data_IF_030053907455
#
_entry.id   IF_030053907455
#
_cell.length_a   1.000
_cell.length_b   1.000
_cell.length_c   1.000
_cell.angle_alpha   90.00
_cell.angle_beta   90.00
_cell.angle_gamma   90.00
#
_symmetry.space_group_name_H-M   'P 1'
#
loop_
_entity.id
_entity.type
_entity.pdbx_description
1 polymer ?
#
# COMPACT_ATOMS: atom_id res chain seq x y z
N UNK A 1 10.24 24.24 -40.69
CA UNK A 1 9.11 23.54 -40.70
C UNK A 1 9.86 21.76 -41.03
N UNK A 2 10.18 20.93 -42.32
CA UNK A 2 10.55 20.10 -42.54
C UNK A 2 11.49 19.72 -41.29
N UNK A 3 12.41 20.14 -40.57
CA UNK A 3 12.93 19.81 -39.53
C UNK A 3 11.89 19.14 -38.06
N UNK A 4 11.30 20.36 -38.04
CA UNK A 4 10.44 20.04 -36.29
C UNK A 4 9.48 18.78 -37.25
N UNK A 5 8.93 18.63 -38.52
CA UNK A 5 8.25 17.35 -38.61
C UNK A 5 9.13 16.52 -38.45
N UNK A 6 9.77 16.03 -39.20
CA UNK A 6 10.88 14.67 -38.64
C UNK A 6 11.05 15.08 -37.36
N UNK A 7 11.53 15.65 -36.54
CA UNK A 7 11.69 15.81 -34.52
C UNK A 7 10.55 15.23 -34.12
N UNK A 8 9.42 15.48 -34.50
CA UNK A 8 7.77 14.98 -34.65
C UNK A 8 8.00 13.66 -34.34
N UNK A 9 7.91 13.07 -35.66
CA UNK A 9 8.43 11.59 -36.04
C UNK A 9 8.82 11.13 -35.08
N UNK A 10 10.33 11.62 -34.82
CA UNK A 10 11.16 10.99 -33.78
C UNK A 10 10.48 10.96 -32.41
N UNK A 11 10.04 12.18 -31.47
CA UNK A 11 9.09 12.28 -30.71
C UNK A 11 8.00 10.97 -30.29
N UNK A 12 7.30 10.70 -31.73
CA UNK A 12 6.45 9.53 -31.99
C UNK A 12 6.76 8.19 -31.65
N UNK A 13 8.08 8.21 -32.06
CA UNK A 13 8.53 6.99 -32.12
C UNK A 13 9.31 6.95 -30.46
N UNK A 14 9.40 7.44 -30.19
CA UNK A 14 10.08 7.69 -28.57
C UNK A 14 8.78 7.27 -27.60
N UNK A 15 7.64 7.82 -27.94
CA UNK A 15 6.25 7.45 -26.83
C UNK A 15 5.63 5.95 -27.45
N UNK A 16 5.67 5.45 -28.40
CA UNK A 16 5.34 4.31 -29.01
C UNK A 16 6.11 3.36 -28.01
N UNK A 17 7.71 3.31 -28.07
CA UNK A 17 8.51 2.57 -27.53
C UNK A 17 8.17 2.53 -26.41
N UNK A 18 8.14 3.97 -25.72
CA UNK A 18 7.89 4.06 -23.87
C UNK A 18 6.98 2.97 -24.05
N UNK A 19 5.70 3.36 -24.54
CA UNK A 19 4.26 2.77 -24.44
C UNK A 19 4.51 0.90 -24.56
N UNK A 20 5.38 0.97 -25.50
CA UNK A 20 5.30 -1.11 -25.89
C UNK A 20 5.96 -1.57 -24.82
N UNK A 21 7.25 -0.75 -24.70
CA UNK A 21 8.04 -1.79 -23.65
C UNK A 21 7.46 -1.98 -22.12
N UNK A 22 6.72 -0.67 -21.59
CA UNK A 22 6.21 -1.13 -20.55
C UNK A 22 4.65 -2.00 -20.97
N UNK A 23 3.84 -2.00 -21.82
CA UNK A 23 2.86 -2.61 -22.25
C UNK A 23 2.88 -4.63 -22.20
N UNK A 24 4.26 -4.41 -22.66
CA UNK A 24 4.18 -5.82 -23.14
C UNK A 24 5.55 -6.41 -22.56
N UNK A 25 5.96 -5.79 -21.27
CA UNK A 25 7.59 -5.92 -20.54
C UNK A 25 8.34 -6.03 -21.70
N UNK A 26 9.28 -5.12 -21.17
CA UNK A 26 10.87 -5.63 -21.79
C UNK A 26 11.58 -6.84 -21.92
N UNK A 27 11.49 -7.89 -20.85
CA UNK A 27 11.29 -9.10 -20.44
C UNK A 27 10.66 -9.68 -22.03
N UNK A 28 9.96 -9.46 -22.36
CA UNK A 28 9.28 -10.18 -23.54
C UNK A 28 10.14 -9.81 -24.45
N UNK A 29 10.40 -9.35 -25.25
CA UNK A 29 11.09 -8.67 -26.63
C UNK A 29 11.94 -10.42 -26.97
N UNK A 30 11.54 -10.52 -28.28
CA UNK A 30 12.08 -11.38 -29.16
C UNK A 30 13.61 -11.30 -29.04
N UNK A 31 14.47 -12.87 -29.30
CA UNK A 31 15.85 -12.63 -29.35
C UNK A 31 16.16 -12.12 -30.17
N UNK A 32 15.60 -11.65 -32.12
CA UNK A 32 16.34 -11.09 -32.47
C UNK A 32 15.76 -9.36 -32.21
N UNK A 33 15.16 -9.18 -31.45
CA UNK A 33 15.05 -7.47 -31.27
C UNK A 33 15.89 -6.77 -29.90
N UNK A 34 16.96 -6.91 -30.44
CA UNK A 34 18.53 -6.45 -30.55
C UNK A 34 17.90 -4.72 -30.10
N UNK A 35 18.21 -3.61 -29.28
CA UNK A 35 18.24 -2.23 -29.22
C UNK A 35 18.11 -2.06 -30.89
N UNK A 36 19.63 -2.15 -31.77
CA UNK A 36 19.31 -1.60 -33.30
C UNK A 36 18.70 -2.07 -33.81
N UNK A 37 17.73 -3.07 -34.29
CA UNK A 37 16.98 -3.64 -34.62
C UNK A 37 15.36 -3.28 -34.42
N UNK A 38 15.00 -2.46 -33.12
CA UNK A 38 14.50 -2.07 -32.76
C UNK A 38 14.32 -0.62 -32.90
N UNK A 39 15.56 0.39 -33.01
CA UNK A 39 15.38 1.46 -33.52
C UNK A 39 15.45 1.49 -35.00
N UNK A 40 16.02 0.64 -35.70
CA UNK A 40 15.86 0.53 -37.62
C UNK A 40 14.64 0.28 -38.17
N UNK A 41 13.50 -0.41 -37.13
CA UNK A 41 12.02 -0.42 -37.35
C UNK A 41 11.51 0.49 -36.93
N UNK A 42 11.46 1.85 -35.86
CA UNK A 42 11.07 2.40 -35.36
C UNK A 42 11.28 3.73 -36.73
N UNK A 43 12.79 3.78 -37.06
CA UNK A 43 12.84 4.69 -37.74
C UNK A 43 12.33 3.98 -39.26
N UNK A 44 12.23 3.45 -40.12
CA UNK A 44 11.13 2.13 -41.12
C UNK A 44 10.52 3.01 -41.05
N UNK A 45 9.39 2.61 -39.74
CA UNK A 45 8.00 2.82 -39.74
C UNK A 45 8.15 4.33 -39.85
N UNK A 46 7.80 5.70 -39.30
CA UNK A 46 8.06 6.28 -39.38
C UNK A 46 8.54 7.27 -41.20
N UNK A 47 9.39 6.68 -41.21
CA UNK A 47 9.95 7.32 -42.25
C UNK A 47 8.64 6.73 -43.93
N UNK A 48 8.05 5.29 -43.72
CA UNK A 48 6.74 5.21 -44.18
C UNK A 48 5.81 6.33 -43.57
N UNK A 49 5.46 6.52 -42.54
CA UNK A 49 4.47 7.26 -42.40
C UNK A 49 4.55 8.96 -42.64
N UNK A 50 5.68 9.55 -42.75
CA UNK A 50 6.51 10.54 -43.73
C UNK A 50 6.11 10.38 -44.63
N UNK A 51 6.13 9.92 -45.44
CA UNK A 51 6.25 9.45 -47.16
C UNK A 51 4.82 9.40 -47.56
N UNK A 52 3.95 8.68 -46.72
CA UNK A 52 2.93 8.31 -47.44
C UNK A 52 1.52 9.64 -46.76
N UNK A 53 2.16 10.06 -45.62
CA UNK A 53 1.90 12.00 -45.52
C UNK A 53 1.39 12.89 -46.35
N UNK A 54 3.17 12.87 -46.86
CA UNK A 54 3.58 14.15 -48.32
C UNK A 54 2.58 13.68 -49.41
N UNK A 55 3.28 12.04 -49.82
CA UNK A 55 2.64 11.72 -50.87
C UNK A 55 1.40 11.56 -51.67
N UNK A 56 0.92 10.42 -50.52
CA UNK A 56 -0.71 10.29 -50.48
C UNK A 56 -1.56 10.89 -49.32
N UNK A 57 -1.95 12.18 -49.14
CA UNK A 57 -2.49 12.81 -47.92
C UNK A 57 -4.33 12.46 -47.65
N UNK A 58 -4.37 11.76 -47.77
CA UNK A 58 -5.57 10.95 -47.65
C UNK A 58 -5.53 10.43 -45.89
N UNK A 59 -6.80 10.99 -45.27
CA UNK A 59 -6.75 10.26 -43.99
C UNK A 59 -6.97 8.96 -43.78
N UNK A 60 -7.23 8.26 -44.59
CA UNK A 60 -8.05 6.85 -44.87
C UNK A 60 -6.96 5.95 -44.70
N UNK A 61 -5.81 6.38 -45.82
CA UNK A 61 -4.73 5.62 -46.11
C UNK A 61 -3.46 6.24 -44.64
N UNK A 62 -3.40 7.25 -44.41
CA UNK A 62 -2.48 7.64 -43.54
C UNK A 62 -2.54 7.21 -41.89
N UNK A 63 -4.18 6.91 -41.62
CA UNK A 63 -4.76 5.63 -40.56
C UNK A 63 -4.32 4.52 -40.63
N UNK A 64 -4.68 3.96 -42.09
CA UNK A 64 -4.05 2.51 -42.25
C UNK A 64 -2.92 2.10 -42.42
N UNK A 65 -1.61 3.06 -42.75
CA UNK A 65 -0.24 2.84 -42.67
C UNK A 65 -0.02 3.17 -41.42
N UNK A 66 -0.66 4.08 -40.49
CA UNK A 66 -0.15 4.29 -38.58
C UNK A 66 -0.71 3.17 -38.03
N UNK A 67 -1.30 2.21 -38.35
CA UNK A 67 -2.43 1.14 -37.65
C UNK A 67 -1.69 0.16 -37.94
N UNK A 68 -1.19 0.10 -38.99
CA UNK A 68 -0.52 -1.22 -39.62
C UNK A 68 0.92 -1.34 -39.38
N UNK A 69 1.61 -0.25 -39.09
CA UNK A 69 3.04 0.12 -38.87
C UNK A 69 3.08 0.00 -37.05
N UNK A 70 1.98 0.35 -36.37
CA UNK A 70 1.66 -0.12 -35.01
C UNK A 70 1.69 -1.79 -34.98
N UNK A 71 0.79 -2.31 -34.92
CA UNK A 71 0.60 -3.53 -35.07
C UNK A 71 2.46 -4.48 -35.28
N UNK A 72 2.62 -3.84 -36.63
CA UNK A 72 4.30 -4.54 -37.32
C UNK A 72 5.52 -4.50 -36.08
N UNK A 73 5.16 -2.97 -35.67
CA UNK A 73 6.10 -3.17 -34.13
C UNK A 73 5.92 -3.85 -32.87
N UNK A 74 4.23 -4.53 -32.77
CA UNK A 74 4.12 -5.47 -31.81
C UNK A 74 4.73 -6.95 -31.98
N UNK A 75 5.35 -6.67 -33.33
CA UNK A 75 6.02 -8.17 -33.24
C UNK A 75 7.38 -8.54 -32.73
N UNK A 76 8.01 -7.25 -32.51
CA UNK A 76 9.00 -7.31 -31.48
C UNK A 76 8.96 -7.96 -30.16
N UNK A 77 7.63 -8.13 -29.86
CA UNK A 77 7.30 -8.54 -28.66
C UNK A 77 6.37 -9.89 -28.35
N UNK A 78 6.66 -11.30 -27.78
CA UNK A 78 6.17 -12.19 -27.59
C UNK A 78 4.72 -11.90 -26.76
N UNK A 79 3.89 -12.10 -27.66
CA UNK A 79 2.55 -11.58 -26.73
C UNK A 79 1.22 -12.30 -27.72
N UNK A 80 0.10 -12.49 -27.01
CA UNK A 80 -0.73 -13.33 -27.81
C UNK A 80 -1.11 -11.95 -28.74
N UNK A 81 -2.17 -12.41 -29.76
CA UNK A 81 -2.76 -11.80 -30.26
C UNK A 81 -3.74 -10.44 -30.40
N UNK A 82 -4.49 -11.66 -29.40
CA UNK A 82 -5.81 -10.33 -28.77
C UNK A 82 -4.77 -8.86 -28.02
N UNK A 83 -3.31 -9.31 -27.30
CA UNK A 83 -2.79 -8.04 -26.33
C UNK A 83 -2.63 -7.67 -27.55
N UNK A 84 -2.13 -7.97 -28.47
CA UNK A 84 -1.36 -7.19 -29.73
C UNK A 84 -2.29 -5.93 -30.38
N UNK A 85 -3.68 -6.20 -30.51
CA UNK A 85 -4.72 -5.83 -30.77
C UNK A 85 -5.16 -4.25 -29.81
N UNK A 86 -5.27 -4.76 -28.79
CA UNK A 86 -5.53 -4.24 -27.55
C UNK A 86 -4.65 -2.91 -27.61
N UNK A 87 -3.17 -3.41 -27.84
CA UNK A 87 -2.23 -1.94 -28.21
C UNK A 87 -2.29 -1.47 -28.94
N UNK A 88 -2.65 -1.74 -29.97
CA UNK A 88 -2.56 -0.57 -31.04
C UNK A 88 -3.80 0.00 -31.29
N UNK A 89 -5.30 -0.65 -30.49
CA UNK A 89 -6.13 0.13 -30.87
C UNK A 89 -6.12 1.28 -29.44
N UNK A 90 -5.83 0.90 -28.13
CA UNK A 90 -5.69 1.99 -27.15
C UNK A 90 -4.05 3.22 -27.68
N UNK A 91 -3.50 2.69 -28.02
CA UNK A 91 -2.19 3.68 -28.49
C UNK A 91 -3.24 4.70 -29.50
N UNK A 92 -3.81 4.15 -30.65
CA UNK A 92 -4.16 5.04 -31.66
C UNK A 92 -5.90 5.77 -31.01
N UNK A 93 -6.33 5.18 -30.20
CA UNK A 93 -7.69 6.08 -29.40
C UNK A 93 -6.91 7.06 -28.80
N UNK A 94 -5.57 7.12 -27.85
CA UNK A 94 -5.32 7.81 -27.33
C UNK A 94 -4.73 9.28 -28.37
N UNK A 95 -4.19 8.25 -29.35
CA UNK A 95 -3.55 9.34 -30.28
C UNK A 95 -4.12 10.16 -31.06
N UNK A 96 -5.58 9.99 -31.47
CA UNK A 96 -6.88 10.63 -31.67
C UNK A 96 -7.29 11.55 -30.71
N UNK A 97 -7.38 11.10 -29.73
CA UNK A 97 -7.56 12.23 -28.66
C UNK A 97 -7.02 13.20 -27.99
N UNK A 98 -5.20 12.95 -28.36
CA UNK A 98 -4.93 13.76 -27.89
C UNK A 98 -4.58 15.02 -29.20
N UNK A 99 -4.92 14.77 -30.48
CA UNK A 99 -4.79 15.53 -31.31
C UNK A 99 -6.18 16.42 -31.06
N UNK A 100 -7.44 16.10 -31.10
CA UNK A 100 -8.85 16.66 -30.69
C UNK A 100 -8.45 17.55 -29.03
N UNK A 101 -8.09 17.11 -28.30
CA UNK A 101 -7.37 18.05 -27.09
C UNK A 101 -6.66 19.20 -28.13
N UNK A 102 -5.68 19.09 -28.69
CA UNK A 102 -4.73 20.26 -29.00
C UNK A 102 -5.06 21.07 -29.97
N UNK A 103 -6.80 20.72 -30.79
CA UNK A 103 -7.63 21.11 -31.35
C UNK A 103 -8.66 22.20 -30.37
N UNK A 104 -9.23 21.98 -29.58
CA UNK A 104 -10.07 22.19 -28.57
C UNK A 104 -9.05 23.64 -27.86
N UNK A 105 -8.00 23.42 -27.75
CA UNK A 105 -7.18 24.78 -26.92
C UNK A 105 -7.20 26.05 -28.25
N UNK A 106 -7.09 25.60 -29.45
CA UNK A 106 -7.26 26.48 -30.63
C UNK A 106 -8.59 27.35 -30.58
N UNK A 107 -9.94 26.70 -30.39
CA UNK A 107 -10.96 26.95 -29.89
C UNK A 107 -10.78 27.72 -29.11
N UNK A 108 -10.64 27.82 -27.93
CA UNK A 108 -10.29 28.44 -26.70
C UNK A 108 -9.53 29.75 -27.03
N UNK A 109 -8.20 30.16 -27.54
CA UNK A 109 -7.32 30.68 -27.78
C UNK A 109 -7.44 30.73 -29.34
N UNK A 110 -7.89 31.77 -29.92
CA UNK A 110 -7.97 31.70 -31.41
C UNK A 110 -7.10 32.02 -32.38
N UNK A 111 -6.56 31.02 -33.61
CA UNK A 111 -5.41 30.92 -34.26
C UNK A 111 -4.31 32.43 -34.27
N UNK A 112 -5.19 33.58 -34.56
CA UNK A 112 -4.65 34.82 -34.94
C UNK A 112 -3.81 35.16 -33.82
N UNK A 113 -3.69 34.33 -32.84
CA UNK A 113 -2.73 34.89 -31.91
C UNK A 113 -1.38 34.29 -31.95
N UNK A 114 -1.33 33.34 -32.60
CA UNK A 114 -0.05 32.61 -32.55
C UNK A 114 0.59 32.31 -33.95
N UNK A 115 1.96 32.32 -33.98
CA UNK A 115 2.56 32.51 -35.54
C UNK A 115 2.95 30.25 -35.65
N UNK A 116 2.69 30.28 -36.68
CA UNK A 116 3.19 28.70 -36.79
C UNK A 116 2.31 27.79 -36.61
N UNK A 117 1.00 27.99 -36.14
CA UNK A 117 0.02 26.76 -35.31
C UNK A 117 0.11 25.48 -35.41
N UNK A 118 0.56 25.29 -37.26
CA UNK A 118 0.69 24.04 -37.44
C UNK A 118 1.87 22.92 -36.57
N UNK A 119 3.20 23.36 -36.26
CA UNK A 119 4.23 23.36 -35.30
C UNK A 119 3.64 23.79 -34.17
N UNK A 120 2.91 23.98 -33.29
CA UNK A 120 2.62 24.48 -31.81
C UNK A 120 1.61 23.02 -31.67
N UNK A 121 0.57 23.02 -32.43
CA UNK A 121 -0.34 21.89 -32.41
C UNK A 121 -0.44 20.92 -32.78
N UNK A 122 1.00 20.34 -33.33
CA UNK A 122 1.58 19.35 -33.15
C UNK A 122 2.41 18.83 -32.07
N UNK A 123 3.06 19.88 -31.39
CA UNK A 123 3.93 19.26 -30.21
C UNK A 123 2.97 19.35 -28.63
N UNK A 124 2.19 20.25 -28.92
CA UNK A 124 0.67 20.12 -27.94
C UNK A 124 -0.10 19.35 -28.03
N UNK A 125 -0.47 18.13 -29.19
CA UNK A 125 -0.76 17.01 -29.08
C UNK A 125 -0.06 15.70 -28.69
N UNK A 126 1.08 15.86 -29.06
CA UNK A 126 2.35 14.82 -28.17
C UNK A 126 2.83 15.05 -26.39
N UNK A 127 2.51 16.36 -25.94
CA UNK A 127 2.16 16.60 -25.00
C UNK A 127 1.11 15.77 -24.07
N UNK A 128 -0.11 16.36 -24.86
CA UNK A 128 -1.30 15.34 -24.16
C UNK A 128 -1.28 14.03 -24.39
N UNK A 129 -0.79 13.19 -25.49
CA UNK A 129 -0.91 11.93 -25.77
C UNK A 129 0.59 11.37 -24.51
N UNK A 130 1.21 12.13 -24.07
CA UNK A 130 2.17 11.86 -23.25
C UNK A 130 1.77 11.49 -21.77
N UNK A 131 0.91 12.99 -21.52
CA UNK A 131 -0.26 12.81 -20.46
C UNK A 131 -0.78 11.42 -20.33
N UNK A 132 -2.05 11.14 -21.81
CA UNK A 132 -2.40 10.06 -21.42
C UNK A 132 -2.25 8.96 -21.33
N UNK A 133 -0.69 8.42 -21.67
CA UNK A 133 -0.14 7.14 -21.86
C UNK A 133 0.18 7.58 -20.39
N UNK A 134 0.27 7.91 -19.96
CA UNK A 134 1.20 8.57 -18.22
C UNK A 134 -0.19 7.56 -17.55
N UNK A 135 -1.47 8.42 -17.47
CA UNK A 135 -2.63 7.88 -17.50
C UNK A 135 -2.99 6.73 -17.47
N UNK A 136 -2.61 5.78 -18.79
CA UNK A 136 -3.15 4.80 -19.10
C UNK A 136 -2.33 3.50 -17.89
N UNK A 137 -0.99 4.01 -17.92
CA UNK A 137 0.15 3.07 -17.11
C UNK A 137 0.19 3.47 -15.48
N UNK A 138 -0.63 4.46 -14.78
CA UNK A 138 -0.93 4.82 -13.70
C UNK A 138 -2.25 3.83 -13.59
N UNK A 139 -3.19 3.84 -14.31
CA UNK A 139 -4.31 2.51 -14.34
C UNK A 139 -3.73 1.26 -14.12
N UNK A 140 -3.11 0.70 -15.22
CA UNK A 140 -2.52 -0.46 -15.19
C UNK A 140 -1.65 -0.59 -13.64
N UNK A 141 -0.90 0.22 -13.02
CA UNK A 141 -0.44 -0.06 -11.79
C UNK A 141 -1.38 -0.24 -10.86
N UNK A 142 -2.52 -0.91 -11.06
CA UNK A 142 -3.60 -1.72 -9.74
C UNK A 142 -3.30 -2.22 -8.79
N UNK A 143 -3.00 -1.45 -7.38
CA UNK A 143 -2.81 -1.63 -6.43
C UNK A 143 -1.68 -0.85 -5.81
N UNK A 144 -1.02 0.00 -6.58
CA UNK A 144 0.26 1.30 -5.92
C UNK A 144 -0.82 2.19 -5.39
N UNK A 145 -0.22 2.26 -3.56
CA UNK A 145 -0.51 3.52 -2.62
C UNK A 145 0.07 4.73 -3.32
N UNK A 146 -0.30 5.04 -4.56
CA UNK A 146 1.40 6.03 -4.96
C UNK A 146 0.58 7.61 -4.22
N UNK A 147 1.23 8.26 -3.65
CA UNK A 147 0.82 9.28 -2.47
C UNK A 147 0.39 10.71 -3.70
N UNK A 148 -0.72 10.94 -3.34
CA UNK A 148 -1.36 11.77 -4.15
C UNK A 148 -0.54 13.10 -4.51
N UNK A 149 0.23 13.37 -3.84
CA UNK A 149 1.67 14.87 -4.13
C UNK A 149 2.08 14.27 -5.94
N UNK A 150 2.78 13.31 -5.72
CA UNK A 150 3.28 12.53 -7.10
C UNK A 150 2.20 12.86 -8.50
N UNK A 151 0.98 11.70 -8.20
CA UNK A 151 0.11 12.40 -9.35
C UNK A 151 -0.08 13.58 -9.79
N UNK A 152 -0.51 14.60 -8.55
CA UNK A 152 -0.05 15.93 -8.80
C UNK A 152 0.75 16.77 -9.83
N UNK A 153 2.08 16.27 -9.13
CA UNK A 153 3.03 16.79 -10.29
C UNK A 153 3.44 15.86 -11.69
N UNK A 154 2.55 14.99 -11.77
CA UNK A 154 2.77 14.19 -13.32
C UNK A 154 1.91 14.92 -14.33
N UNK A 155 0.56 15.48 -13.43
CA UNK A 155 0.20 16.20 -14.50
C UNK A 155 0.52 17.78 -14.85
N UNK A 156 1.08 18.42 -13.61
CA UNK A 156 1.49 19.78 -13.35
C UNK A 156 2.54 20.08 -14.66
N UNK A 157 3.88 18.93 -14.76
CA UNK A 157 3.92 18.98 -15.50
C UNK A 157 4.55 19.48 -16.67
N UNK A 158 3.23 18.26 -17.68
CA UNK A 158 3.14 18.45 -18.95
C UNK A 158 2.02 19.72 -19.09
N UNK A 159 1.36 20.49 -18.32
CA UNK A 159 0.56 21.57 -17.97
C UNK A 159 1.35 22.82 -18.03
N UNK A 160 2.40 22.84 -17.62
CA UNK A 160 3.07 23.87 -17.17
C UNK A 160 3.43 23.94 -18.50
N UNK A 161 4.36 23.09 -19.11
CA UNK A 161 4.91 22.63 -20.56
C UNK A 161 3.85 23.28 -21.41
N UNK A 162 2.65 23.15 -21.89
CA UNK A 162 1.63 23.43 -23.08
C UNK A 162 1.83 24.88 -22.86
N UNK A 163 1.46 25.82 -21.62
CA UNK A 163 1.92 26.73 -21.19
C UNK A 163 2.56 28.16 -21.51
N UNK A 164 4.06 27.36 -21.68
CA UNK A 164 5.52 27.98 -22.01
C UNK A 164 5.51 27.74 -23.43
N UNK A 165 4.45 27.14 -24.52
CA UNK A 165 4.83 26.46 -25.89
C UNK A 165 3.84 27.49 -26.06
N UNK A 166 2.03 27.60 -25.71
CA UNK A 166 1.30 28.65 -26.36
C UNK A 166 2.27 30.33 -26.23
N UNK A 167 3.01 30.15 -25.18
CA UNK A 167 3.34 31.81 -24.94
C UNK A 167 4.88 31.81 -25.94
N UNK A 168 5.83 30.67 -26.29
CA UNK A 168 6.71 30.88 -26.78
C UNK A 168 5.85 30.95 -28.33
N UNK A 169 5.37 30.44 -28.69
CA UNK A 169 4.78 30.65 -30.53
C UNK A 169 3.45 31.94 -30.50
N UNK A 170 3.32 32.79 -29.58
CA UNK A 170 2.51 33.98 -29.51
C UNK A 170 2.99 34.93 -30.49
N UNK A 171 2.35 35.29 -31.63
CA UNK A 171 2.55 36.23 -32.79
C UNK A 171 3.17 37.48 -32.71
N UNK A 172 3.08 38.34 -31.32
CA UNK A 172 3.73 39.09 -30.52
C UNK A 172 5.10 38.72 -30.52
N UNK A 173 5.80 38.05 -30.46
CA UNK A 173 6.95 37.34 -30.36
C UNK A 173 7.77 37.53 -32.00
N UNK A 174 8.56 37.33 -32.10
CA UNK A 174 9.20 37.07 -32.92
C UNK A 174 10.03 35.73 -32.75
N UNK A 175 9.07 34.51 -33.65
CA UNK A 175 9.86 33.03 -33.85
C UNK A 175 11.48 33.10 -34.53
N UNK A 176 11.94 32.51 -33.71
CA UNK A 176 13.55 32.30 -34.61
C UNK A 176 13.66 30.92 -34.17
N UNK A 177 15.12 30.20 -34.50
CA UNK A 177 15.31 29.28 -34.54
C UNK A 177 15.76 28.83 -33.20
N UNK A 178 15.92 29.93 -32.15
CA UNK A 178 15.81 29.48 -30.69
C UNK A 178 14.26 28.96 -30.61
N UNK A 179 13.32 29.66 -30.76
CA UNK A 179 12.18 28.79 -30.46
C UNK A 179 11.59 27.35 -30.66
N UNK A 180 12.41 27.21 -31.88
CA UNK A 180 11.98 25.44 -32.09
C UNK A 180 13.19 24.78 -31.20
N UNK A 181 14.47 25.49 -31.18
CA UNK A 181 15.43 24.58 -30.43
C UNK A 181 14.71 24.43 -28.85
N UNK A 182 14.28 25.44 -27.96
CA UNK A 182 13.60 25.58 -27.15
C UNK A 182 12.85 24.86 -27.06
N UNK A 183 11.55 24.07 -28.00
CA UNK A 183 10.50 23.40 -28.22
C UNK A 183 11.08 21.85 -28.25
N UNK A 184 12.17 21.62 -28.80
CA UNK A 184 12.99 20.39 -28.71
C UNK A 184 13.27 20.27 -27.06
N UNK A 185 13.82 21.26 -26.88
CA UNK A 185 14.01 20.60 -24.97
C UNK A 185 13.05 20.82 -24.13
N UNK A 186 12.26 21.52 -24.78
CA UNK A 186 10.48 20.88 -23.39
C UNK A 186 10.26 19.71 -23.72
N UNK A 187 10.25 19.30 -24.89
CA UNK A 187 9.74 18.04 -24.74
C UNK A 187 10.76 17.03 -24.88
N UNK A 188 11.99 16.97 -24.84
CA UNK A 188 13.07 16.09 -24.38
C UNK A 188 12.92 16.59 -22.70
N UNK A 189 12.43 17.40 -22.14
CA UNK A 189 12.56 17.14 -20.72
C UNK A 189 10.99 16.63 -19.92
N UNK A 190 10.28 16.98 -20.85
CA UNK A 190 9.30 16.07 -20.61
C UNK A 190 8.78 14.60 -20.67
N UNK A 191 9.95 13.80 -21.44
CA UNK A 191 10.36 12.45 -21.59
C UNK A 191 11.29 12.10 -20.43
N UNK A 192 11.86 12.70 -20.42
CA UNK A 192 13.27 12.44 -18.72
C UNK A 192 12.39 12.50 -17.80
N UNK A 193 11.60 13.57 -17.18
CA UNK A 193 10.89 14.09 -16.57
C UNK A 193 9.83 12.83 -16.12
N UNK A 194 8.99 12.19 -16.55
CA UNK A 194 8.59 10.96 -16.91
C UNK A 194 9.02 9.61 -16.57
N UNK A 195 10.09 9.61 -17.06
CA UNK A 195 11.26 8.65 -16.75
C UNK A 195 11.69 8.47 -15.02
N UNK A 196 12.02 9.60 -14.98
CA UNK A 196 12.03 10.26 -13.47
C UNK A 196 11.22 9.89 -12.19
N UNK A 197 10.18 10.40 -12.83
CA UNK A 197 8.65 10.17 -11.95
C UNK A 197 8.22 9.11 -12.11
N UNK A 198 8.62 8.38 -13.21
CA UNK A 198 7.80 6.53 -12.88
C UNK A 198 9.02 5.69 -12.13
N UNK A 199 10.22 6.04 -11.87
CA UNK A 199 11.44 5.15 -11.41
C UNK A 199 11.35 5.43 -9.68
N UNK A 200 11.28 6.85 -9.75
CA UNK A 200 10.91 7.66 -8.51
C UNK A 200 9.79 7.06 -7.69
N UNK A 201 8.59 6.85 -8.76
CA UNK A 201 6.98 5.98 -8.00
C UNK A 201 7.45 4.69 -7.61
N UNK A 202 8.22 3.69 -8.45
CA UNK A 202 8.58 2.53 -7.90
C UNK A 202 9.58 2.49 -6.65
N UNK A 203 10.44 3.05 -6.44
CA UNK A 203 11.06 3.32 -5.75
C UNK A 203 10.35 3.52 -4.14
N UNK A 204 9.56 4.59 -4.09
CA UNK A 204 8.39 4.59 -3.10
C UNK A 204 7.52 3.46 -2.96
N UNK A 205 6.77 2.67 -3.92
CA UNK A 205 6.34 1.80 -3.73
C UNK A 205 7.27 0.51 -3.18
N UNK A 206 8.44 0.74 -3.20
CA UNK A 206 8.99 -0.69 -2.62
C UNK A 206 9.60 -0.19 -1.63
N UNK A 207 10.17 1.29 -1.07
CA UNK A 207 10.57 1.39 0.15
C UNK A 207 9.08 1.28 1.43
N UNK A 208 8.01 1.44 0.42
CA UNK A 208 6.72 1.85 1.80
C UNK A 208 6.24 0.14 2.14
N UNK A 209 6.61 -0.80 1.02
CA UNK A 209 6.58 -2.34 1.34
C UNK A 209 7.55 -2.89 2.15
N UNK A 210 8.83 -2.52 2.27
CA UNK A 210 9.54 -2.89 3.06
C UNK A 210 9.54 -2.13 4.38
N UNK A 211 9.14 -1.03 4.62
CA UNK A 211 8.72 -0.42 5.79
C UNK A 211 7.60 -1.47 6.71
N UNK A 212 6.05 -2.02 5.66
CA UNK A 212 5.60 -2.30 5.98
C UNK A 212 5.52 -4.04 6.64
N UNK A 213 6.63 -4.54 5.70
CA UNK A 213 7.14 -5.88 6.16
C UNK A 213 7.94 -5.70 7.43
N UNK A 214 8.94 -5.04 7.64
CA UNK A 214 9.80 -5.11 9.03
C UNK A 214 8.79 -4.23 10.04
N UNK A 215 7.85 -3.69 9.92
CA UNK A 215 6.67 -3.69 11.29
C UNK A 215 5.91 -5.25 11.35
N UNK A 216 5.47 -5.82 10.07
CA UNK A 216 5.17 -6.89 10.62
C UNK A 216 6.15 -7.86 11.01
N UNK A 217 7.37 -7.92 11.00
CA UNK A 217 8.11 -8.68 11.19
C UNK A 217 8.36 -8.32 12.84
N UNK A 218 8.74 -6.92 13.69
CA UNK A 218 8.96 -6.82 14.58
C UNK A 218 7.15 -7.34 15.34
N UNK A 219 6.49 -7.08 15.16
CA UNK A 219 5.38 -7.63 15.35
C UNK A 219 5.34 -9.41 15.55
N UNK A 220 5.98 -10.02 14.57
CA UNK A 220 6.03 -11.25 14.58
C UNK A 220 6.98 -11.83 15.87
N UNK A 221 7.98 -10.75 16.10
CA UNK A 221 8.99 -11.34 17.13
C UNK A 221 7.95 -11.23 18.41
N UNK A 222 7.54 -9.96 18.54
CA UNK A 222 6.96 -9.77 19.95
C UNK A 222 6.18 -10.95 20.52
N UNK A 223 5.22 -11.04 19.09
CA UNK A 223 4.26 -12.71 19.60
C UNK A 223 4.73 -13.87 19.58
N UNK A 224 6.24 -14.24 19.11
CA UNK A 224 7.51 -15.67 18.93
C UNK A 224 8.06 -15.16 20.81
N UNK A 225 8.15 -14.26 21.20
CA UNK A 225 8.42 -13.73 22.61
C UNK A 225 7.60 -14.54 23.74
N UNK A 226 5.85 -13.69 23.52
CA UNK A 226 5.12 -14.37 23.91
C UNK A 226 4.39 -15.60 23.82
N UNK A 227 4.86 -16.76 22.99
CA UNK A 227 4.66 -17.95 22.92
C UNK A 227 5.91 -18.74 23.62
N UNK A 228 7.26 -18.52 23.12
CA UNK A 228 8.12 -18.79 23.88
C UNK A 228 8.01 -18.53 25.65
N UNK A 229 7.22 -17.84 25.73
CA UNK A 229 7.41 -17.30 27.84
C UNK A 229 6.33 -18.32 28.17
N UNK A 230 4.65 -18.06 27.21
CA UNK A 230 3.90 -19.40 27.80
C UNK A 230 4.67 -20.58 27.76
N UNK A 231 5.20 -20.95 26.98
CA UNK A 231 5.67 -22.44 26.69
C UNK A 231 6.74 -22.92 27.42
N UNK A 232 7.64 -22.07 28.53
CA UNK A 232 8.74 -22.17 29.26
C UNK A 232 8.06 -22.00 30.38
N UNK A 233 6.65 -21.29 30.94
CA UNK A 233 5.54 -21.53 32.12
C UNK A 233 5.15 -22.81 31.79
N UNK A 234 4.47 -23.48 30.65
CA UNK A 234 3.87 -24.28 30.75
C UNK A 234 4.93 -25.85 31.10
N UNK A 235 6.03 -25.65 30.46
CA UNK A 235 6.80 -26.54 30.80
C UNK A 235 7.58 -26.77 32.15
N UNK A 236 7.25 -25.52 33.14
CA UNK A 236 7.65 -25.12 34.39
C UNK A 236 6.52 -26.28 34.99
N UNK A 237 5.18 -25.74 34.93
CA UNK A 237 4.34 -26.44 35.22
C UNK A 237 4.30 -27.70 35.64
N UNK A 238 4.49 -28.80 34.01
CA UNK A 238 4.55 -29.99 33.70
C UNK A 238 5.50 -30.32 34.93
N UNK A 239 6.63 -29.68 34.82
CA UNK A 239 8.47 -30.40 35.81
C UNK A 239 7.21 -30.17 37.22
N UNK A 240 6.89 -29.03 37.69
CA UNK A 240 6.38 -29.15 39.15
C UNK A 240 5.22 -30.20 39.77
N UNK A 241 3.59 -30.26 38.45
CA UNK A 241 3.40 -31.17 38.75
C UNK A 241 3.66 -33.01 38.85
N UNK A 242 4.83 -33.19 37.84
CA UNK A 242 5.30 -34.36 38.04
C UNK A 242 6.44 -34.70 39.30
N UNK A 243 6.90 -33.91 39.86
CA UNK A 243 7.39 -33.68 40.87
C UNK A 243 6.16 -33.68 42.39
N UNK A 244 5.38 -33.43 42.27
CA UNK A 244 4.24 -33.63 43.28
C UNK A 244 3.91 -34.83 42.87
N UNK A 245 3.60 -35.42 41.65
CA UNK A 245 3.28 -36.88 41.65
C UNK A 245 4.05 -38.03 42.39
N UNK A 246 5.20 -37.72 41.65
CA UNK A 246 6.28 -38.55 42.57
C UNK A 246 6.53 -38.74 43.83
N UNK A 247 6.31 -37.44 44.58
CA UNK A 247 6.22 -37.32 45.77
C UNK A 247 5.42 -38.31 46.54
N UNK A 248 3.93 -38.23 45.76
CA UNK A 248 2.89 -38.99 46.14
C UNK A 248 2.69 -40.34 46.12
N UNK A 249 3.41 -40.64 45.23
CA UNK A 249 3.93 -42.27 44.77
C UNK A 249 4.95 -42.71 45.57
N UNK A 250 5.81 -41.89 46.38
CA UNK A 250 6.91 -42.55 46.95
C UNK A 250 6.23 -42.65 48.25
N UNK A 251 5.22 -41.71 48.97
CA UNK A 251 4.81 -42.02 50.10
C UNK A 251 3.67 -43.00 49.94
N UNK A 252 2.94 -43.46 48.65
CA UNK A 252 2.57 -44.76 48.90
C UNK A 252 3.03 -46.11 48.86
N UNK A 253 4.41 -45.97 47.82
CA UNK A 253 5.14 -47.02 48.41
C UNK A 253 5.78 -47.49 49.46
N UNK A 254 6.07 -46.63 50.43
CA UNK A 254 6.11 -46.75 51.74
C UNK A 254 5.42 -46.98 52.63
N UNK A 255 3.68 -47.73 52.60
CA UNK A 255 2.48 -47.77 53.19
C UNK A 255 2.19 -46.25 53.84
N UNK A 256 2.48 -45.18 53.80
CA UNK A 256 2.33 -43.77 54.31
C UNK A 256 0.98 -43.09 53.78
N UNK A 257 0.34 -44.39 53.70
CA UNK A 257 -1.17 -43.68 52.89
C UNK A 257 -1.77 -42.05 53.19
N UNK A 258 -1.54 -42.10 54.75
CA UNK A 258 -2.00 -40.66 55.66
C UNK A 258 -0.78 -39.89 55.42
N UNK A 259 0.32 -40.08 55.26
CA UNK A 259 0.71 -38.46 54.70
C UNK A 259 0.95 -38.38 53.85
N UNK A 260 0.44 -39.96 52.62
CA UNK A 260 -0.05 -38.84 51.03
C UNK A 260 -1.14 -38.15 50.81
N UNK A 261 -2.08 -38.32 52.05
CA UNK A 261 -3.36 -37.49 51.60
C UNK A 261 -2.98 -36.23 51.94
N UNK A 262 -2.80 -36.44 53.47
CA UNK A 262 -2.19 -35.04 54.31
C UNK A 262 -1.79 -34.05 53.05
N UNK A 263 -0.62 -34.79 52.24
CA UNK A 263 0.37 -33.54 51.21
C UNK A 263 -0.50 -33.38 50.08
N UNK A 264 -1.99 -34.34 49.66
CA UNK A 264 -2.81 -33.94 48.54
C UNK A 264 -3.59 -32.95 48.57
N UNK A 265 -3.95 -32.74 50.02
CA UNK A 265 -4.78 -31.79 50.58
C UNK A 265 -3.87 -30.36 50.48
N UNK A 266 -2.24 -30.30 50.98
CA UNK A 266 -1.66 -28.58 50.85
C UNK A 266 -1.56 -28.64 49.65
N UNK A 267 -1.16 -29.81 48.63
CA UNK A 267 -0.99 -29.09 46.74
C UNK A 267 -2.86 -28.50 46.60
N UNK A 268 -3.60 -28.69 47.12
CA UNK A 268 -5.04 -28.45 46.80
C UNK A 268 -5.12 -27.50 47.04
N UNK A 269 -4.75 -27.41 48.53
CA UNK A 269 -4.92 -25.57 48.82
C UNK A 269 -4.36 -24.40 48.39
N UNK A 270 -3.17 -24.76 47.90
CA UNK A 270 -2.36 -24.13 47.86
C UNK A 270 -2.16 -23.70 46.45
N UNK A 271 -2.67 -24.73 45.75
CA UNK A 271 -3.11 -24.50 44.03
C UNK A 271 -4.17 -23.75 44.25
N UNK A 272 -5.37 -23.96 44.78
CA UNK A 272 -6.63 -23.04 45.13
C UNK A 272 -5.89 -21.51 45.86
N UNK A 273 -5.73 -21.61 46.06
CA UNK A 273 -5.16 -19.92 46.49
C UNK A 273 -4.38 -19.51 45.37
N UNK A 274 -3.41 -19.93 44.42
CA UNK A 274 -2.48 -19.65 43.48
C UNK A 274 -3.65 -19.34 42.54
N UNK A 275 -4.53 -20.51 42.02
CA UNK A 275 -5.04 -20.72 40.51
C UNK A 275 -6.34 -20.38 40.86
N UNK A 276 -7.48 -20.12 41.96
CA UNK A 276 -8.75 -19.85 42.37
C UNK A 276 -9.57 -18.87 43.42
N UNK A 277 -7.90 -18.24 43.13
CA UNK A 277 -8.73 -16.72 44.56
C UNK A 277 -9.88 -16.00 43.24
N UNK A 278 -9.82 -15.92 42.14
CA UNK A 278 -10.86 -15.68 41.16
C UNK A 278 -11.39 -16.41 40.08
N UNK A 279 -12.35 -16.89 40.29
CA UNK A 279 -13.21 -17.39 39.48
C UNK A 279 -14.62 -17.09 39.00
N UNK A 280 -15.05 -16.38 38.23
CA UNK A 280 -16.01 -15.73 37.98
C UNK A 280 -17.07 -16.64 36.63
N UNK A 281 -16.24 -17.54 36.12
CA UNK A 281 -16.77 -18.49 35.19
C UNK A 281 -16.46 -17.81 33.35
N UNK A 282 -16.03 -16.51 33.54
CA UNK A 282 -15.66 -15.93 32.49
C UNK A 282 -13.96 -15.36 32.61
N UNK A 283 -13.07 -16.38 31.75
CA UNK A 283 -11.53 -16.05 31.19
C UNK A 283 -11.37 -14.90 31.14
N UNK A 284 -12.54 -14.36 30.45
CA UNK A 284 -11.44 -12.70 30.34
C UNK A 284 -11.63 -12.04 31.66
N UNK A 285 -12.57 -11.94 31.97
CA UNK A 285 -12.49 -11.64 33.79
C UNK A 285 -11.40 -12.19 34.33
N UNK A 286 -11.93 -13.12 34.79
CA UNK A 286 -10.51 -14.08 35.97
C UNK A 286 -9.10 -13.48 35.46
N UNK A 287 -8.91 -13.65 34.05
CA UNK A 287 -7.40 -12.71 33.59
C UNK A 287 -7.64 -11.54 34.09
N UNK A 288 -8.14 -10.84 33.55
CA UNK A 288 -8.40 -9.26 33.92
C UNK A 288 -8.24 -8.58 35.59
N UNK A 289 -8.48 -9.59 36.58
CA UNK A 289 -8.47 -8.99 37.42
C UNK A 289 -7.66 -9.60 38.71
N UNK A 290 -6.89 -10.90 37.66
CA UNK A 290 -5.81 -12.02 38.63
C UNK A 290 -4.79 -10.82 38.23
N UNK A 291 -4.53 -10.27 36.94
CA UNK A 291 -4.01 -9.70 36.43
C UNK A 291 -3.12 -8.54 37.15
N UNK A 292 -4.72 -7.67 37.67
CA UNK A 292 -4.43 -6.49 38.88
C UNK A 292 -4.03 -6.45 39.82
N UNK A 293 -4.29 -7.70 40.40
CA UNK A 293 -4.36 -8.13 41.57
C UNK A 293 -2.87 -8.31 42.18
N UNK A 294 -2.16 -9.22 40.77
CA UNK A 294 -1.09 -9.57 41.04
C UNK A 294 0.20 -8.11 40.31
N UNK A 295 -0.23 -7.14 39.78
CA UNK A 295 0.84 -6.22 39.88
C UNK A 295 0.28 -5.15 41.26
N UNK A 296 -0.49 -4.81 41.53
CA UNK A 296 -0.68 -4.30 43.04
C UNK A 296 0.16 -5.21 44.15
N UNK A 297 0.18 -6.51 44.32
CA UNK A 297 0.92 -6.98 45.20
C UNK A 297 2.28 -7.20 44.89
N UNK A 298 2.85 -6.78 43.75
CA UNK A 298 4.16 -6.73 43.11
C UNK A 298 4.43 -5.03 43.53
N UNK A 299 3.39 -3.87 43.66
CA UNK A 299 3.46 -2.95 44.17
C UNK A 299 3.99 -2.84 45.57
N UNK A 300 3.09 -3.50 46.50
CA UNK A 300 2.99 -3.62 47.86
C UNK A 300 1.59 -2.62 48.26
N UNK A 301 0.63 -2.91 47.13
CA UNK A 301 -0.57 -1.93 47.60
C UNK A 301 -1.74 -2.91 48.21
N UNK A 302 -1.95 -3.28 49.18
CA UNK A 302 -3.18 -3.57 49.45
C UNK A 302 -4.29 -3.91 48.63
N UNK A 303 -4.82 -4.83 47.85
CA UNK A 303 -5.94 -5.17 47.35
C UNK A 303 -7.05 -6.09 47.96
N UNK A 304 -8.01 -5.44 47.79
CA UNK A 304 -9.36 -6.22 48.53
C UNK A 304 -10.32 -6.32 47.24
N UNK A 305 -10.72 -7.91 46.81
CA UNK A 305 -11.24 -8.10 45.70
C UNK A 305 -12.75 -8.91 46.04
N UNK A 306 -13.35 -8.23 45.99
CA UNK A 306 -14.73 -9.40 46.64
C UNK A 306 -15.37 -9.21 45.14
N UNK A 307 -15.69 -10.64 44.52
CA UNK A 307 -16.72 -11.22 43.21
C UNK A 307 -17.58 -12.17 43.98
N UNK A 308 -18.97 -11.87 43.36
CA UNK A 308 -19.67 -12.38 43.68
C UNK A 308 -21.03 -12.66 42.70
N UNK A 309 -20.62 -13.27 41.96
CA UNK A 309 -21.48 -13.00 40.96
C UNK A 309 -21.83 -14.74 40.28
N UNK A 310 -23.19 -15.60 40.13
CA UNK A 310 -23.31 -16.66 39.81
C UNK A 310 -23.05 -16.73 38.17
N UNK A 311 -22.59 -17.96 37.69
CA UNK A 311 -21.59 -18.31 36.81
C UNK A 311 -22.72 -18.04 35.40
N UNK A 312 -24.38 -18.66 35.68
CA UNK A 312 -25.24 -18.57 34.50
C UNK A 312 -25.58 -17.32 34.22
N UNK A 313 -25.62 -16.45 35.12
CA UNK A 313 -25.85 -15.30 34.39
C UNK A 313 -25.02 -14.16 33.95
N UNK A 314 -23.63 -14.52 34.36
CA UNK A 314 -22.45 -13.40 33.37
C UNK A 314 -22.85 -13.99 31.80
N UNK A 315 -22.78 -15.36 31.59
CA UNK A 315 -23.21 -15.77 30.06
C UNK A 315 -24.21 -14.87 29.28
N UNK A 316 -25.18 -13.80 30.31
CA UNK A 316 -26.26 -13.25 29.25
C UNK A 316 -25.49 -11.91 28.99
N UNK A 317 -24.36 -11.38 29.62
CA UNK A 317 -23.98 -10.64 29.06
C UNK A 317 -22.59 -10.57 28.06
N UNK A 318 -22.38 -9.72 26.61
CA UNK A 318 -21.23 -9.81 26.11
C UNK A 318 -20.31 -9.99 26.36
N UNK A 319 -19.17 -11.16 26.47
CA UNK A 319 -18.00 -10.71 26.49
C UNK A 319 -17.24 -9.55 26.17
N UNK A 320 -16.87 -9.08 25.18
CA UNK A 320 -16.67 -7.59 24.83
C UNK A 320 -17.19 -6.42 25.80
N UNK A 321 -18.18 -6.17 25.94
CA UNK A 321 -18.86 -5.28 26.83
C UNK A 321 -18.20 -5.41 28.17
N UNK A 322 -18.41 -6.61 28.52
CA UNK A 322 -17.58 -6.99 30.19
C UNK A 322 -16.34 -6.72 29.95
N UNK A 323 -15.43 -7.28 28.97
CA UNK A 323 -14.00 -6.99 29.06
C UNK A 323 -13.65 -5.58 29.27
N UNK A 324 -14.39 -4.45 28.20
CA UNK A 324 -14.36 -3.27 28.17
C UNK A 324 -14.57 -2.70 29.33
N UNK A 325 -15.68 -2.92 30.04
CA UNK A 325 -16.00 -2.34 31.33
C UNK A 325 -15.15 -2.60 32.66
N UNK A 326 -14.45 -3.78 32.56
CA UNK A 326 -13.94 -3.92 34.02
C UNK A 326 -12.55 -3.73 33.46
N UNK A 327 -12.18 -3.97 31.91
CA UNK A 327 -10.88 -3.51 31.55
C UNK A 327 -10.75 -2.07 32.23
N UNK A 328 -11.70 -1.11 31.82
CA UNK A 328 -11.54 0.64 32.00
C UNK A 328 -11.18 0.83 33.26
N UNK A 329 -12.46 0.32 34.41
CA UNK A 329 -12.26 0.37 35.62
C UNK A 329 -10.82 0.24 36.48
N UNK A 330 -10.84 -1.48 36.37
CA UNK A 330 -8.91 -1.35 36.44
C UNK A 330 -7.72 -0.83 36.22
N UNK A 331 -8.20 -0.47 35.06
CA UNK A 331 -6.98 0.64 34.49
C UNK A 331 -6.57 1.79 35.40
N UNK A 332 -8.30 2.48 35.40
CA UNK A 332 -8.43 3.81 35.78
C UNK A 332 -8.12 3.48 37.52
N UNK A 333 -8.06 2.73 38.18
CA UNK A 333 -7.54 2.08 39.54
C UNK A 333 -6.09 2.06 39.67
N UNK A 334 -5.63 1.21 38.66
CA UNK A 334 -4.32 1.29 38.18
C UNK A 334 -3.28 2.44 38.49
N UNK A 335 -4.21 3.55 37.27
CA UNK A 335 -3.42 4.90 37.34
C UNK A 335 -3.78 5.58 38.20
N UNK A 336 -4.29 5.34 39.31
CA UNK A 336 -4.72 6.28 40.23
C UNK A 336 -4.26 5.88 41.57
N UNK A 337 -4.20 4.74 41.84
CA UNK A 337 -3.69 4.67 43.21
C UNK A 337 -1.67 4.53 43.63
N UNK A 338 -1.24 4.47 42.68
CA UNK A 338 -0.14 5.37 43.14
C UNK A 338 0.39 6.52 43.29
N UNK A 339 -0.79 7.55 42.69
CA UNK A 339 -0.83 8.97 42.73
C UNK A 339 -0.95 9.37 44.69
N UNK A 340 -1.97 8.42 45.39
CA UNK A 340 -1.97 8.23 46.76
C UNK A 340 -1.03 8.89 47.47
N UNK A 341 -0.63 10.29 47.79
CA UNK A 341 0.77 10.15 49.09
C UNK A 341 0.44 9.96 50.30
N UNK A 342 -0.68 9.48 50.85
CA UNK A 342 -0.78 9.17 52.13
C UNK A 342 -0.92 7.38 52.06
N UNK A 343 -0.02 6.92 52.80
CA UNK A 343 0.62 5.24 52.91
C UNK A 343 -0.78 4.59 52.82
N UNK A 344 -1.20 4.79 54.28
CA UNK A 344 -2.59 3.96 54.92
C UNK A 344 -3.37 4.43 54.10
N UNK A 345 -3.45 5.40 53.17
CA UNK A 345 -4.70 5.40 52.56
C UNK A 345 -4.51 4.34 51.25
N UNK A 346 -3.73 4.11 50.80
CA UNK A 346 -3.33 3.49 49.52
C UNK A 346 -3.56 1.99 49.38
N UNK A 347 -4.91 1.54 49.04
CA UNK A 347 -5.37 0.63 48.89
C UNK A 347 -6.67 0.14 47.52
N UNK A 348 -6.62 -0.66 47.05
CA UNK A 348 -7.68 -0.52 45.79
C UNK A 348 -8.99 -1.79 46.88
N UNK A 349 -9.86 -1.67 46.64
CA UNK A 349 -10.88 -1.75 46.94
C UNK A 349 -11.90 -2.20 45.71
N UNK A 350 -12.48 -3.70 45.32
CA UNK A 350 -13.30 -3.99 43.82
C UNK A 350 -14.10 -4.94 44.17
N UNK A 351 -15.41 -4.54 44.47
CA UNK A 351 -16.47 -5.04 44.47
C UNK A 351 -17.51 -4.90 43.43
N UNK A 352 -17.47 -6.50 43.09
CA UNK A 352 -18.59 -7.19 41.82
C UNK A 352 -19.58 -7.95 42.26
N UNK A 353 -20.53 -7.33 42.48
CA UNK A 353 -22.45 -7.87 42.92
C UNK A 353 -23.41 -7.77 42.32
N UNK A 354 -23.85 -9.07 41.70
CA UNK A 354 -25.20 -8.72 41.11
C UNK A 354 -26.40 -8.21 42.37
N UNK A 355 -26.65 -7.50 41.67
CA UNK A 355 -28.24 -7.28 42.38
C UNK A 355 -29.53 -7.71 42.17
N UNK A 356 -30.22 -8.44 42.74
CA UNK A 356 -31.49 -9.14 42.49
C UNK A 356 -32.10 -8.26 42.60
N UNK A 357 -32.79 -7.67 41.55
CA UNK A 357 -33.68 -6.59 41.10
C UNK A 357 -34.86 -7.58 41.55
N UNK A 358 -35.51 -8.01 43.02
CA UNK A 358 -36.80 -8.24 43.04
C UNK A 358 -37.78 -6.10 43.32
N UNK A 359 -37.86 -5.70 42.44
CA UNK A 359 -38.91 -4.85 42.28
C UNK A 359 -40.46 -5.41 42.91
N UNK A 360 -40.40 -5.26 44.38
CA UNK A 360 -41.32 -5.20 45.15
C UNK A 360 -42.47 -3.91 44.94
#
# INVERSE_FOLDING_TARGET
MILMEIFSYVIDALLIYVFYDKYFSKERRREFASMAVIWGAFAMMEGINYVFNTVAPYIAVNMLVSVLGLFAMTLLYDAKVAKRIVAVVVFQVTAIVSEIFANVIFLVVPEKYFQDINVLGMFISKLFLLVFLMILMLLQKKQKNIPTHYLITYFAIPIACIFVLCVLYRKSMYIDYISYIATGCIMLLNIVSYYLLDELSDYIIRASKVFQLNNQLETQKEKYEQLSTAFRSGNRLLHDTNKHLRYIGAKLQSDDAQGAMDYIERISGTLQETYGSICTGNLAVDSILSNMKTRLQEMNIPCYLTVNIEEARMRDIPEYDLVTIIGNITDNQMKAVPLVTDRDKRYVLFELEMLDNTIR
#
